data_IF_642258684944
#
_entry.id   IF_642258684944
#
_cell.length_a   1.000
_cell.length_b   1.000
_cell.length_c   1.000
_cell.angle_alpha   90.00
_cell.angle_beta   90.00
_cell.angle_gamma   90.00
#
_symmetry.space_group_name_H-M   'P 1'
#
loop_
_entity.id
_entity.type
_entity.pdbx_description
1 polymer ?
#
# COMPACT_ATOMS: atom_id res chain seq x y z
N UNK A 1 11.96 -7.41 0.42
CA UNK A 1 10.68 -6.88 -0.79
C UNK A 1 9.29 -7.53 0.13
N UNK A 2 8.06 -6.92 0.59
CA UNK A 2 7.21 -6.83 1.09
C UNK A 2 6.48 -7.57 -0.49
N UNK A 3 5.49 -8.23 0.31
CA UNK A 3 3.69 -8.40 -0.90
C UNK A 3 3.37 -7.14 -1.36
N UNK A 4 3.59 -6.33 -0.72
CA UNK A 4 3.29 -4.80 -1.12
C UNK A 4 3.84 -4.29 -2.20
N UNK A 5 5.04 -3.88 -1.93
CA UNK A 5 6.03 -3.50 -2.98
C UNK A 5 6.04 -4.50 -3.93
N UNK A 6 6.15 -5.42 -4.13
CA UNK A 6 5.96 -6.86 -5.25
C UNK A 6 4.69 -6.49 -6.00
N UNK A 7 3.54 -6.32 -5.29
CA UNK A 7 2.20 -5.59 -6.00
C UNK A 7 2.48 -4.31 -6.54
N UNK A 8 2.78 -3.45 -5.86
CA UNK A 8 3.07 -2.01 -6.57
C UNK A 8 3.80 -1.76 -7.82
N UNK A 9 5.35 -2.94 -8.03
CA UNK A 9 5.69 -2.73 -9.07
C UNK A 9 5.14 -3.75 -9.75
N UNK A 10 4.58 -4.53 -10.33
CA UNK A 10 3.51 -5.39 -10.89
C UNK A 10 2.56 -4.31 -11.46
N UNK A 11 1.70 -3.80 -10.65
CA UNK A 11 0.92 -2.73 -11.31
C UNK A 11 1.36 -1.31 -12.03
N UNK A 12 3.04 -1.71 -12.00
CA UNK A 12 3.48 -0.23 -12.63
C UNK A 12 3.56 1.10 -12.23
N UNK A 13 3.48 1.14 -10.98
CA UNK A 13 3.40 2.56 -10.31
C UNK A 13 4.48 2.71 -9.51
N UNK A 14 4.74 4.15 -9.21
CA UNK A 14 6.00 4.52 -8.84
C UNK A 14 5.12 4.48 -7.21
N UNK A 15 5.79 4.92 -6.04
CA UNK A 15 5.43 5.12 -4.82
C UNK A 15 4.98 6.67 -4.45
N UNK A 16 4.98 7.83 -5.51
CA UNK A 16 4.46 8.92 -5.78
C UNK A 16 3.87 8.78 -6.39
N UNK A 17 3.10 7.93 -7.45
CA UNK A 17 2.07 7.99 -7.91
C UNK A 17 0.91 7.16 -6.90
N UNK A 18 1.27 6.29 -6.35
CA UNK A 18 0.49 4.98 -5.21
C UNK A 18 -0.27 6.39 -3.74
N UNK A 19 1.00 7.05 -3.75
CA UNK A 19 0.62 8.12 -2.43
C UNK A 19 -0.29 9.03 -2.77
N UNK A 20 0.04 9.46 -4.13
CA UNK A 20 -0.69 10.27 -4.50
C UNK A 20 -2.30 10.08 -4.96
N UNK A 21 -2.69 8.87 -5.17
CA UNK A 21 -4.00 8.42 -5.76
C UNK A 21 -4.36 7.92 -4.56
N UNK A 22 -3.72 7.22 -3.54
CA UNK A 22 -4.36 6.98 -2.35
C UNK A 22 -4.30 8.05 -1.20
N UNK A 23 -4.09 9.12 -1.55
CA UNK A 23 -3.91 10.23 -0.61
C UNK A 23 -3.40 9.99 0.45
N UNK A 24 -2.41 9.64 0.30
CA UNK A 24 -1.52 9.28 1.47
C UNK A 24 0.06 9.79 1.53
N UNK A 25 0.78 10.13 2.42
CA UNK A 25 2.48 10.53 2.19
C UNK A 25 3.14 10.05 1.60
N UNK A 26 3.69 10.04 0.63
CA UNK A 26 5.35 9.27 0.36
C UNK A 26 5.67 8.09 0.94
N UNK A 27 5.91 9.24 2.29
CA UNK A 27 6.77 8.31 3.56
C UNK A 27 5.51 6.79 4.43
N UNK A 28 4.38 7.24 4.18
CA UNK A 28 3.56 6.09 4.51
C UNK A 28 4.05 5.06 3.68
N UNK A 29 3.47 5.04 2.26
CA UNK A 29 4.30 4.01 1.25
C UNK A 29 5.33 3.19 1.47
N UNK A 30 6.47 4.20 1.67
CA UNK A 30 7.98 3.54 2.46
C UNK A 30 7.99 2.84 3.36
N UNK A 31 6.69 3.03 4.71
CA UNK A 31 6.62 2.45 5.74
C UNK A 31 5.57 1.14 5.70
N UNK A 32 5.34 1.19 4.63
CA UNK A 32 4.60 0.25 4.00
C UNK A 32 5.58 -1.08 4.02
N UNK A 33 6.09 -0.59 2.63
CA UNK A 33 7.21 -1.23 1.54
C UNK A 33 8.49 -1.53 2.59
N UNK A 34 8.65 -1.10 4.02
CA UNK A 34 9.67 -1.19 4.80
C UNK A 34 9.42 -2.44 6.23
N UNK A 35 7.88 -2.49 5.60
CA UNK A 35 7.07 -3.20 7.03
C UNK A 35 7.41 -2.99 8.24
N UNK A 36 7.11 -1.34 8.37
CA UNK A 36 7.12 -0.59 9.66
C UNK A 36 5.46 -0.55 9.30
N UNK A 37 5.30 -0.24 11.30
CA UNK A 37 3.78 0.08 10.87
C UNK A 37 3.38 1.45 10.70
N UNK A 38 2.13 1.28 10.43
CA UNK A 38 1.50 2.51 10.03
C UNK A 38 -0.18 2.58 10.21
N UNK A 39 -1.03 3.52 10.36
CA UNK A 39 -2.50 3.71 10.75
C UNK A 39 -3.06 3.28 9.70
N UNK A 40 -4.11 1.63 10.52
CA UNK A 40 -4.93 1.04 9.65
C UNK A 40 -6.11 1.79 8.22
N UNK A 41 -6.23 2.99 8.47
CA UNK A 41 -6.95 3.55 7.71
C UNK A 41 -5.79 4.15 6.54
N UNK A 42 -4.61 4.13 6.44
CA UNK A 42 -3.63 4.66 5.57
C UNK A 42 -3.18 3.66 4.50
N UNK A 43 -3.00 2.63 5.39
CA UNK A 43 -2.41 1.18 4.63
C UNK A 43 -4.05 0.68 4.05
N UNK A 44 -5.56 0.90 4.63
CA UNK A 44 -6.48 0.14 3.83
C UNK A 44 -6.19 1.30 2.30
N UNK A 45 -6.06 2.87 2.84
CA UNK A 45 -6.42 3.91 1.17
C UNK A 45 -5.38 2.99 0.05
N UNK A 46 -4.27 2.62 0.42
CA UNK A 46 -3.05 2.32 -0.23
C UNK A 46 -3.68 0.71 -1.13
N UNK A 47 -4.20 0.24 -0.38
CA UNK A 47 -4.23 -1.57 -0.55
C UNK A 47 -5.44 -1.32 -2.01
N UNK A 48 -6.80 -0.37 -1.12
CA UNK A 48 -7.54 -0.11 -2.31
C UNK A 48 -6.98 0.72 -3.46
N UNK A 49 -6.41 1.47 -3.64
CA UNK A 49 -5.53 1.62 -5.17
C UNK A 49 -5.06 0.38 -5.75
N UNK A 50 -4.13 -0.18 -4.91
CA UNK A 50 -3.33 -0.69 -5.42
C UNK A 50 -4.58 -2.10 -5.97
N UNK A 51 -5.37 -2.29 -5.26
CA UNK A 51 -6.03 -3.49 -5.99
C UNK A 51 -7.11 -2.85 -7.33
N UNK A 52 -7.36 -1.64 -7.26
CA UNK A 52 -8.33 -1.06 -8.43
C UNK A 52 -7.35 -1.41 -9.39
N UNK A 53 -5.86 -1.57 -9.74
CA UNK A 53 -4.75 -1.32 -10.53
C UNK A 53 -4.43 -2.76 -10.75
N UNK A 54 -5.31 -3.79 -9.89
CA UNK A 54 -4.74 -5.10 -10.48
C UNK A 54 -5.93 -6.23 -10.50
N UNK A 55 -6.66 -5.16 -11.10
CA UNK A 55 -8.46 -5.74 -11.05
C UNK A 55 -8.87 -7.02 -10.13
N UNK A 56 -8.32 -6.73 -8.70
CA UNK A 56 -8.81 -7.51 -7.29
C UNK A 56 -8.85 -6.83 -6.28
N UNK A 57 -9.93 -7.14 -5.35
CA UNK A 57 -9.82 -6.79 -3.72
C UNK A 57 -8.38 -7.06 -3.54
N UNK A 58 -7.52 -5.80 -2.27
CA UNK A 58 -6.95 -5.89 -1.41
C UNK A 58 -6.90 -5.41 -0.44
N UNK A 59 -6.46 -6.16 1.11
CA UNK A 59 -6.81 -5.45 1.79
C UNK A 59 -5.24 -5.87 2.73
N UNK A 60 -4.98 -4.62 3.93
CA UNK A 60 -3.68 -4.50 4.84
C UNK A 60 -3.43 -6.30 5.38
N UNK A 61 -4.49 -6.38 6.01
CA UNK A 61 -4.89 -7.78 6.24
C UNK A 61 -3.79 -8.74 5.19
N UNK A 62 -4.83 -8.96 4.12
CA UNK A 62 -4.41 -10.24 3.37
C UNK A 62 -3.11 -10.17 2.84
N UNK A 63 -1.92 -8.94 2.92
CA UNK A 63 -0.68 -8.50 2.94
C UNK A 63 0.21 -8.76 4.46
N UNK A 64 -0.53 -8.75 5.27
CA UNK A 64 0.56 -8.73 6.55
C UNK A 64 1.17 -7.51 7.03
N UNK A 65 0.71 -6.37 6.38
CA UNK A 65 1.04 -5.07 6.31
C UNK A 65 0.51 -4.60 8.18
N UNK A 66 1.63 -4.80 8.75
CA UNK A 66 1.54 -3.95 10.37
C UNK A 66 1.14 -2.66 10.80
N UNK A 67 -0.15 -2.63 11.62
CA UNK A 67 -1.40 -1.39 11.22
C UNK A 67 -0.94 -1.18 13.06
N UNK A 68 -1.28 0.13 13.37
CA UNK A 68 -1.88 0.63 14.80
C UNK A 68 -2.71 1.06 14.01
N UNK A 69 -3.98 0.95 15.45
CA UNK A 69 -5.30 1.71 15.44
C UNK A 69 -5.71 2.83 16.13
#
# INVERSE_FOLDING_TARGET
MTEFERLRNKAGLTISQLAAEARVSRATIEKIEKGLRVRAPLAQRACNILGKYLGREISYEDLNIPVVR
#
